data_IF_492677843169
#
_entry.id   IF_492677843169
#
_cell.length_a   1.000
_cell.length_b   1.000
_cell.length_c   1.000
_cell.angle_alpha   90.00
_cell.angle_beta   90.00
_cell.angle_gamma   90.00
#
_symmetry.space_group_name_H-M   'P 1'
#
loop_
_entity.id
_entity.type
_entity.pdbx_description
1 polymer ?
#
# COMPACT_ATOMS: atom_id res chain seq x y z
N UNK A 1 -9.93 -7.00 -6.19
CA UNK A 1 -8.49 -6.65 -5.99
C UNK A 1 -7.16 -7.27 -6.47
N UNK A 2 -6.55 -8.08 -7.04
CA UNK A 2 -5.61 -8.29 -7.80
C UNK A 2 -5.57 -7.49 -9.10
N UNK A 3 -6.69 -7.31 -10.23
CA UNK A 3 -7.03 -6.34 -11.55
C UNK A 3 -6.33 -4.70 -10.95
N UNK A 4 -7.14 -4.60 -9.98
CA UNK A 4 -6.98 -3.10 -9.45
C UNK A 4 -5.75 -2.79 -8.72
N UNK A 5 -4.79 -3.68 -8.31
CA UNK A 5 -3.51 -3.44 -8.19
C UNK A 5 -2.58 -3.08 -9.33
N UNK A 6 -2.78 -4.15 -10.15
CA UNK A 6 -2.30 -4.23 -11.67
C UNK A 6 -2.56 -3.23 -12.46
N UNK A 7 -3.56 -2.27 -12.36
CA UNK A 7 -4.07 -0.87 -12.58
C UNK A 7 -3.16 -0.11 -11.90
N UNK A 8 -2.99 0.06 -10.62
CA UNK A 8 -2.50 0.88 -9.89
C UNK A 8 -0.95 1.17 -10.01
N UNK A 9 -0.45 -0.18 -10.24
CA UNK A 9 1.26 -0.01 -10.79
C UNK A 9 1.72 0.59 -11.75
N UNK A 10 0.96 0.67 -13.13
CA UNK A 10 0.89 1.10 -13.97
C UNK A 10 1.31 2.80 -14.18
N UNK A 11 0.82 3.47 -12.93
CA UNK A 11 1.63 5.05 -12.44
C UNK A 11 2.64 5.05 -12.10
N UNK A 12 3.30 3.40 -11.73
CA UNK A 12 5.04 3.44 -10.85
C UNK A 12 5.84 2.56 -12.00
N UNK A 13 5.71 3.15 -13.14
CA UNK A 13 5.81 2.09 -14.50
C UNK A 13 7.35 3.26 -14.86
N UNK A 14 6.78 4.79 -15.00
CA UNK A 14 7.61 5.74 -15.41
C UNK A 14 8.56 6.16 -14.42
N UNK A 15 8.69 5.31 -13.09
CA UNK A 15 9.80 6.04 -11.85
C UNK A 15 11.04 5.88 -11.99
N UNK A 16 11.70 5.32 -13.47
CA UNK A 16 13.12 4.84 -13.05
C UNK A 16 13.63 5.90 -13.57
N UNK A 17 14.65 6.14 -12.15
CA UNK A 17 15.40 7.59 -11.72
C UNK A 17 14.64 8.82 -12.14
N UNK A 18 13.26 8.53 -11.72
CA UNK A 18 12.62 9.68 -11.22
C UNK A 18 12.86 10.24 -9.58
N UNK A 19 12.78 11.47 -9.35
CA UNK A 19 13.14 12.31 -8.39
C UNK A 19 12.29 11.56 -6.65
N UNK A 20 12.74 11.78 -5.75
CA UNK A 20 12.16 11.35 -4.57
C UNK A 20 10.59 11.66 -4.50
N UNK A 21 10.78 13.05 -4.72
CA UNK A 21 9.31 14.16 -4.80
C UNK A 21 8.20 13.51 -5.96
N UNK A 22 8.80 13.01 -7.42
CA UNK A 22 8.56 12.75 -8.32
C UNK A 22 7.14 11.07 -7.90
N UNK A 23 8.54 10.15 -7.24
CA UNK A 23 8.31 8.62 -6.79
C UNK A 23 6.95 9.28 -6.16
N UNK A 24 7.01 10.19 -4.91
CA UNK A 24 5.94 9.96 -4.01
C UNK A 24 4.50 10.94 -4.63
N UNK A 25 4.67 12.07 -5.68
CA UNK A 25 3.55 11.97 -6.63
C UNK A 25 2.79 11.05 -7.13
N UNK A 26 3.67 10.13 -7.98
CA UNK A 26 3.22 8.98 -8.40
C UNK A 26 2.53 7.85 -7.15
N UNK A 27 3.38 7.79 -5.88
CA UNK A 27 2.60 6.42 -5.09
C UNK A 27 1.19 7.14 -4.50
N UNK A 28 0.92 8.15 -4.14
CA UNK A 28 0.05 9.01 -3.72
C UNK A 28 -1.47 8.13 -5.07
N UNK A 29 -0.85 8.35 -6.56
CA UNK A 29 -2.26 7.74 -7.03
C UNK A 29 -1.77 6.47 -7.04
N UNK A 30 -0.95 5.62 -6.86
CA UNK A 30 -0.29 3.98 -7.24
C UNK A 30 -1.69 3.28 -5.88
N UNK A 31 -2.51 4.11 -5.56
CA UNK A 31 -3.63 3.47 -4.73
C UNK A 31 -5.19 3.15 -5.58
N UNK A 32 -5.44 4.66 -6.34
CA UNK A 32 -6.59 4.85 -6.91
C UNK A 32 -7.44 3.56 -7.29
N UNK A 33 -7.31 3.02 -8.11
CA UNK A 33 -8.21 2.10 -8.59
C UNK A 33 -8.51 0.56 -7.55
N UNK A 34 -7.26 0.74 -6.74
CA UNK A 34 -7.81 -0.34 -5.34
C UNK A 34 -8.62 0.48 -4.19
N UNK A 35 -8.33 1.72 -3.80
CA UNK A 35 -9.09 2.66 -2.95
C UNK A 35 -10.84 2.63 -3.52
N UNK A 36 -10.71 2.71 -4.59
CA UNK A 36 -12.32 2.30 -5.43
C UNK A 36 -12.63 1.09 -5.31
N UNK A 37 -12.01 0.00 -5.75
CA UNK A 37 -12.24 -1.52 -5.32
C UNK A 37 -12.65 -1.60 -4.33
N UNK A 38 -12.03 -1.19 -3.30
CA UNK A 38 -12.61 -1.23 -1.80
C UNK A 38 -13.65 -0.36 -1.36
N UNK A 39 -14.00 0.82 -2.08
CA UNK A 39 -14.99 1.44 -1.98
C UNK A 39 -15.81 0.67 -2.17
N UNK A 40 -16.20 0.47 -3.44
CA UNK A 40 -17.64 -0.49 -4.26
C UNK A 40 -17.73 -1.60 -3.78
N UNK A 41 -17.22 -1.98 -2.69
CA UNK A 41 -17.37 -3.38 -1.86
C UNK A 41 -16.79 -2.96 -0.23
N UNK A 42 -17.23 -1.78 -0.15
CA UNK A 42 -17.04 -1.48 1.81
C UNK A 42 -17.71 -2.54 2.61
N UNK A 43 -19.14 -2.55 1.97
CA UNK A 43 -19.85 -3.35 3.16
C UNK A 43 -19.42 -4.75 3.33
N UNK A 44 -19.41 -5.35 2.67
CA UNK A 44 -18.50 -7.13 2.06
C UNK A 44 -17.14 -7.15 3.02
N UNK A 45 -16.16 -6.01 2.47
CA UNK A 45 -15.00 -5.93 3.11
C UNK A 45 -14.74 -5.56 4.68
N UNK A 46 -15.35 -4.54 4.97
CA UNK A 46 -15.99 -4.50 6.69
C UNK A 46 -16.40 -5.28 7.47
N UNK A 47 -17.10 -5.92 7.40
CA UNK A 47 -17.55 -7.90 7.46
C UNK A 47 -16.66 -8.90 7.51
N UNK A 48 -16.02 -9.08 6.35
CA UNK A 48 -15.29 -9.87 6.14
C UNK A 48 -13.98 -10.02 6.77
N UNK A 49 -13.19 -8.98 6.95
CA UNK A 49 -12.45 -8.45 7.30
C UNK A 49 -12.34 -8.00 9.13
N UNK A 50 -13.32 -7.72 9.40
CA UNK A 50 -13.25 -7.51 11.13
C UNK A 50 -12.74 -8.19 11.93
N UNK A 51 -12.86 -8.33 12.73
CA UNK A 51 -11.68 -9.13 14.47
C UNK A 51 -12.24 -10.96 14.29
N UNK A 52 -13.91 -11.25 13.91
CA UNK A 52 -14.74 -11.94 13.58
C UNK A 52 -14.82 -12.64 12.22
N UNK A 53 -14.27 -12.08 11.28
CA UNK A 53 -14.30 -12.25 9.82
C UNK A 53 -13.70 -13.73 9.24
N UNK A 54 -13.54 -13.69 8.14
CA UNK A 54 -13.00 -15.01 7.33
C UNK A 54 -11.80 -14.14 7.32
N UNK A 55 -10.90 -15.27 8.10
CA UNK A 55 -9.27 -15.75 8.48
C UNK A 55 -8.90 -15.86 7.22
N UNK A 56 -9.29 -16.67 6.23
CA UNK A 56 -8.85 -17.36 5.20
C UNK A 56 -8.80 -15.86 4.15
N UNK A 57 -9.57 -15.77 4.06
CA UNK A 57 -9.64 -14.08 3.01
C UNK A 57 -8.46 -12.58 3.70
N UNK A 58 -8.69 -12.76 4.48
CA UNK A 58 -7.71 -11.84 5.06
C UNK A 58 -5.96 -12.50 5.11
N UNK A 59 -6.16 -13.86 5.27
CA UNK A 59 -4.64 -14.56 4.93
C UNK A 59 -4.37 -14.57 2.66
N UNK A 60 -5.34 -14.11 2.25
CA UNK A 60 -5.55 -13.94 0.94
C UNK A 60 -5.12 -12.75 0.65
N UNK A 61 -5.36 -11.79 1.40
CA UNK A 61 -4.78 -10.38 0.93
C UNK A 61 -3.93 -10.60 1.35
N UNK A 62 -3.45 -10.75 2.46
CA UNK A 62 -1.86 -10.44 2.83
C UNK A 62 -0.81 -10.92 2.08
N UNK A 63 -1.42 -12.07 1.56
CA UNK A 63 -0.31 -13.09 0.81
C UNK A 63 -0.81 -12.38 -1.24
N UNK A 64 -1.54 -11.81 -1.45
CA UNK A 64 -1.68 -10.94 -1.94
C UNK A 64 -0.47 -9.50 -2.12
N UNK A 65 -1.23 -9.02 -1.95
CA UNK A 65 -0.41 -7.46 -0.92
C UNK A 65 1.07 -7.83 -0.80
N UNK A 66 1.92 -9.07 -0.58
CA UNK A 66 2.82 -9.60 -0.21
C UNK A 66 3.54 -9.88 -2.11
N UNK A 67 2.48 -9.85 -2.74
CA UNK A 67 3.09 -10.36 -3.94
C UNK A 67 3.56 -9.14 -4.66
N UNK A 68 2.01 -8.38 -4.63
CA UNK A 68 2.39 -7.06 -4.95
C UNK A 68 3.44 -5.94 -4.76
N UNK A 69 4.02 -5.73 -3.14
CA UNK A 69 5.25 -5.57 -2.82
C UNK A 69 6.12 -6.02 -3.43
N UNK A 70 6.53 -7.21 -4.02
CA UNK A 70 7.71 -7.24 -4.90
C UNK A 70 7.28 -7.37 -6.32
N UNK A 71 6.20 -6.54 -6.84
CA UNK A 71 5.94 -6.18 -8.21
C UNK A 71 6.22 -4.57 -8.11
N UNK A 72 5.98 -3.94 -7.02
CA UNK A 72 5.89 -2.41 -6.97
C UNK A 72 7.32 -2.15 -6.38
N UNK A 73 8.16 -2.96 -5.47
CA UNK A 73 9.58 -2.28 -4.99
C UNK A 73 10.59 -2.29 -5.88
N UNK A 74 10.37 -2.49 -7.08
CA UNK A 74 11.48 -2.13 -8.19
C UNK A 74 11.70 -0.87 -8.72
N UNK A 75 10.10 -0.68 -8.71
CA UNK A 75 9.85 1.00 -8.90
C UNK A 75 10.27 2.18 -8.27
N UNK A 76 10.09 1.73 -6.88
CA UNK A 76 9.83 2.15 -5.24
C UNK A 76 11.29 2.57 -5.24
N UNK A 77 12.25 1.78 -5.42
CA UNK A 77 13.38 1.47 -5.08
C UNK A 77 14.87 1.61 -6.34
N UNK A 78 14.31 1.67 -7.60
CA UNK A 78 15.09 1.89 -8.72
C UNK A 78 16.23 0.96 -8.92
N UNK A 79 15.89 -0.29 -8.26
CA UNK A 79 16.14 -1.65 -8.44
C UNK A 79 15.57 -2.76 -8.94
N UNK A 80 16.06 -4.24 -8.99
CA UNK A 80 15.01 -5.22 -9.17
C UNK A 80 14.72 -6.07 -7.78
N UNK A 81 14.06 -6.98 -8.44
CA UNK A 81 13.23 -7.87 -7.17
C UNK A 81 14.94 -8.82 -6.86
N UNK A 82 15.43 -9.23 -7.77
CA UNK A 82 16.53 -10.04 -7.02
C UNK A 82 17.48 -9.38 -5.89
N UNK A 83 17.74 -8.07 -6.54
CA UNK A 83 18.57 -6.87 -5.31
C UNK A 83 18.04 -6.52 -4.00
N UNK A 84 16.91 -6.29 -4.23
CA UNK A 84 15.60 -6.23 -3.21
C UNK A 84 15.46 -7.40 -1.89
N UNK A 85 15.68 -8.86 -2.91
CA UNK A 85 15.69 -9.75 -1.94
C UNK A 85 17.07 -10.35 -1.39
N UNK A 86 17.86 -9.47 -1.60
CA UNK A 86 19.46 -9.79 -0.84
C UNK A 86 19.34 -8.79 -0.17
N UNK A 87 18.50 -7.70 0.65
CA UNK A 87 18.68 -7.10 1.55
C UNK A 87 19.04 -7.69 2.71
N UNK A 88 19.40 -7.40 3.80
CA UNK A 88 19.43 -8.11 5.35
C UNK A 88 18.05 -7.85 5.51
N UNK A 89 17.26 -8.96 6.26
CA UNK A 89 16.19 -8.01 7.59
C UNK A 89 14.82 -7.97 5.66
N UNK A 90 15.19 -8.57 4.33
CA UNK A 90 14.52 -7.17 3.53
C UNK A 90 13.16 -8.13 3.96
N UNK A 91 12.79 -9.92 4.28
CA UNK A 91 11.21 -10.28 4.65
C UNK A 91 10.77 -9.05 6.02
N UNK A 92 11.13 -8.51 7.27
CA UNK A 92 10.77 -7.93 7.87
C UNK A 92 10.40 -6.63 7.30
N UNK A 93 11.24 -5.64 6.62
CA UNK A 93 10.42 -4.67 5.89
C UNK A 93 9.64 -4.80 5.06
N UNK A 94 9.22 -5.92 4.35
CA UNK A 94 8.24 -6.38 3.32
C UNK A 94 6.83 -6.33 4.37
N UNK A 95 7.02 -7.15 5.65
CA UNK A 95 6.03 -7.52 6.50
C UNK A 95 5.39 -6.53 6.88
N UNK A 96 6.47 -5.08 7.33
CA UNK A 96 5.82 -4.23 8.14
C UNK A 96 5.54 -2.78 6.80
N UNK A 97 5.64 -3.24 5.62
CA UNK A 97 4.89 -2.21 4.49
C UNK A 97 3.65 -2.67 4.15
N UNK A 98 3.40 -4.16 4.02
CA UNK A 98 2.19 -4.72 4.42
C UNK A 98 1.34 -4.40 5.06
N UNK A 99 2.11 -4.69 6.42
CA UNK A 99 1.10 -4.20 7.47
C UNK A 99 0.38 -3.01 7.50
N UNK A 100 1.47 -1.99 7.71
CA UNK A 100 1.35 -1.14 7.41
C UNK A 100 0.08 -0.32 6.41
N UNK A 101 0.30 -0.81 5.23
CA UNK A 101 -1.32 -1.19 4.15
C UNK A 101 -2.07 -1.35 3.99
N UNK A 102 -2.22 -2.52 4.37
CA UNK A 102 -3.38 -3.29 5.13
C UNK A 102 -4.27 -2.46 6.66
N UNK A 103 -3.25 -2.24 7.35
CA UNK A 103 -3.82 -1.51 8.50
C UNK A 103 -4.53 -0.11 8.11
N UNK A 104 -3.56 0.62 7.20
CA UNK A 104 -4.53 1.94 6.84
C UNK A 104 -5.65 1.30 5.72
N UNK A 105 -5.36 1.17 5.01
CA UNK A 105 -7.04 0.74 4.58
C UNK A 105 -7.91 -0.13 5.09
N UNK A 106 -7.83 -0.55 6.30
CA UNK A 106 -8.98 -1.34 7.20
C UNK A 106 -8.93 -0.44 7.88
N UNK A 107 -8.52 0.92 8.27
CA UNK A 107 -8.67 1.96 9.49
C UNK A 107 -10.04 2.52 8.77
N UNK A 108 -8.92 3.11 7.63
CA UNK A 108 -9.88 3.83 6.26
C UNK A 108 -11.81 3.76 5.77
N UNK A 109 -11.36 2.19 5.87
CA UNK A 109 -12.91 1.73 5.85
C UNK A 109 -13.70 1.18 6.98
N UNK A 110 -12.97 1.91 8.00
CA UNK A 110 -13.82 1.73 9.71
C UNK A 110 -13.98 2.75 9.95
N UNK A 111 -13.26 3.93 9.71
CA UNK A 111 -13.23 5.48 10.10
C UNK A 111 -13.49 6.24 9.31
N UNK A 112 -14.35 6.20 8.01
CA UNK A 112 -14.62 7.42 7.43
C UNK A 112 -15.27 8.75 7.51
N UNK A 113 -15.42 9.05 8.58
CA UNK A 113 -16.00 10.31 9.52
C UNK A 113 -14.67 10.73 9.73
N UNK A 114 -13.69 10.25 10.04
CA UNK A 114 -12.81 10.53 10.51
C UNK A 114 -11.52 11.05 9.61
N UNK A 115 -11.37 10.56 8.72
CA UNK A 115 -10.19 9.76 7.47
C UNK A 115 -11.16 9.77 6.42
N UNK A 116 -10.87 10.69 5.25
CA UNK A 116 -11.55 10.69 3.61
C UNK A 116 -10.58 10.13 3.03
N UNK A 117 -10.96 9.43 1.41
CA UNK A 117 -10.19 8.68 0.67
C UNK A 117 -8.90 9.27 0.38
N UNK A 118 -8.69 10.76 0.25
CA UNK A 118 -8.07 11.15 0.12
C UNK A 118 -6.72 11.45 0.88
N UNK A 119 -7.04 11.49 2.27
CA UNK A 119 -6.33 11.33 3.34
C UNK A 119 -5.43 9.71 3.22
N UNK A 120 -6.19 9.03 3.07
CA UNK A 120 -6.25 7.30 2.34
C UNK A 120 -5.34 6.97 1.44
N UNK A 121 -5.22 7.75 0.34
CA UNK A 121 -4.00 7.94 -0.63
C UNK A 121 -2.70 9.00 -0.16
N UNK A 122 -3.08 9.80 0.43
CA UNK A 122 -1.71 10.80 0.83
C UNK A 122 -1.31 9.72 2.02
N UNK A 123 -1.47 9.27 2.60
CA UNK A 123 -0.82 7.99 3.65
C UNK A 123 -0.56 6.89 3.23
N UNK A 124 -0.99 6.28 2.06
CA UNK A 124 -0.51 5.38 1.08
C UNK A 124 0.39 5.60 0.58
N UNK A 125 0.45 6.59 0.10
CA UNK A 125 2.05 7.47 -1.02
C UNK A 125 3.18 7.92 -0.07
N UNK A 126 2.52 8.03 1.17
CA UNK A 126 3.98 8.36 2.61
C UNK A 126 4.71 6.83 2.84
N UNK A 127 3.72 6.02 3.06
CA UNK A 127 4.19 4.83 3.38
C UNK A 127 4.92 3.36 2.42
N UNK A 128 4.74 3.75 1.19
CA UNK A 128 5.88 3.20 0.13
C UNK A 128 7.24 4.48 -0.36
N UNK A 129 7.07 5.51 0.46
CA UNK A 129 8.14 6.02 0.23
C UNK A 129 9.30 6.32 1.20
N UNK A 130 8.31 6.15 2.71
CA UNK A 130 9.24 6.94 3.60
C UNK A 130 9.14 5.92 4.64
N UNK A 131 10.23 5.89 5.58
CA UNK A 131 10.17 4.93 6.90
C UNK A 131 9.27 5.62 8.28
N UNK A 132 8.84 4.58 8.79
CA UNK A 132 7.91 4.72 9.72
C UNK A 132 7.88 6.27 10.43
N UNK A 133 9.72 6.71 10.90
CA UNK A 133 10.12 8.07 11.25
C UNK A 133 9.49 9.19 10.48
N UNK A 134 10.03 9.08 8.88
CA UNK A 134 10.07 10.02 8.54
C UNK A 134 8.35 10.28 8.33
N UNK A 135 7.29 9.42 8.26
CA UNK A 135 5.70 9.66 7.94
C UNK A 135 5.22 10.38 9.54
N UNK A 136 5.81 9.93 10.59
CA UNK A 136 5.51 10.30 11.59
C UNK A 136 6.34 12.16 11.84
N UNK A 137 6.99 12.54 11.25
CA UNK A 137 7.80 13.86 10.96
C UNK A 137 6.79 14.10 10.12
N UNK A 138 6.15 13.50 9.08
CA UNK A 138 5.85 14.45 7.87
C UNK A 138 4.02 15.06 8.29
N UNK A 139 3.64 14.01 9.24
CA UNK A 139 2.21 14.63 10.21
C UNK A 139 2.25 15.30 10.77
N UNK A 140 3.45 16.15 11.38
CA UNK A 140 3.62 16.50 12.45
C UNK A 140 3.71 17.95 12.33
N UNK A 141 3.64 18.71 11.10
CA UNK A 141 3.91 19.93 10.60
C UNK A 141 2.53 20.09 9.76
#
# INVERSE_FOLDING_TARGET
MKNALQKDRTSLEDTHNASEQKIMELANSAFNVTLKYCDDHKDTLVVLLSDNGDINLYHAIINLANDEFLERAPYLFNTTRAEIQKIPLYKFFQTLYVDSIIRLLLFWLNHRSTMSIDDDKYLAGLIQTKSNIQLMKSLAN
#
